data_IF_044038787725
#
_entry.id   IF_044038787725
#
_cell.length_a   1.000
_cell.length_b   1.000
_cell.length_c   1.000
_cell.angle_alpha   90.00
_cell.angle_beta   90.00
_cell.angle_gamma   90.00
#
_symmetry.space_group_name_H-M   'P 1'
#
loop_
_entity.id
_entity.type
_entity.pdbx_description
1 polymer ?
#
# COMPACT_ATOMS: atom_id res chain seq x y z
N UNK A 1 61.24 5.54 -0.99
CA UNK A 1 59.51 5.70 0.08
C UNK A 1 59.03 6.83 -0.71
N UNK A 2 58.02 6.71 -1.35
CA UNK A 2 56.71 7.46 -1.66
C UNK A 2 55.75 6.72 -1.95
N UNK A 3 54.73 6.88 -1.13
CA UNK A 3 53.07 6.16 -1.36
C UNK A 3 52.53 6.35 -2.13
N UNK A 4 51.98 5.32 -2.58
CA UNK A 4 50.78 5.63 -3.17
C UNK A 4 49.95 4.68 -3.10
N UNK A 5 49.20 4.22 -1.95
CA UNK A 5 47.78 3.69 -1.45
C UNK A 5 47.25 4.19 -2.46
N UNK A 6 46.67 3.83 -3.80
CA UNK A 6 45.46 4.02 -4.32
C UNK A 6 44.21 3.19 -3.95
N UNK A 7 43.61 3.85 -2.09
CA UNK A 7 42.74 3.15 -2.43
C UNK A 7 41.13 2.49 -3.32
N UNK A 8 41.19 1.44 -3.70
CA UNK A 8 40.06 1.36 -4.28
C UNK A 8 38.45 1.17 -3.72
N UNK A 9 38.36 2.70 -3.63
CA UNK A 9 36.89 2.82 -2.97
C UNK A 9 36.24 1.93 -3.68
N UNK A 10 35.52 1.00 -3.45
CA UNK A 10 34.09 -0.02 -3.88
C UNK A 10 33.30 1.34 -3.22
N UNK A 11 33.07 1.97 -4.11
CA UNK A 11 31.73 2.54 -3.88
C UNK A 11 30.71 1.74 -4.35
N UNK A 12 29.65 1.52 -2.83
CA UNK A 12 28.64 1.23 -3.05
C UNK A 12 27.81 1.57 -3.69
N UNK A 13 27.38 0.89 -4.56
CA UNK A 13 26.36 0.67 -5.59
C UNK A 13 24.77 0.59 -4.49
N UNK A 14 24.53 1.72 -3.48
CA UNK A 14 22.85 1.78 -3.41
C UNK A 14 22.58 1.66 -4.61
N UNK A 15 21.77 1.00 -5.40
CA UNK A 15 21.05 1.17 -6.57
C UNK A 15 20.10 2.11 -5.57
N UNK A 16 19.56 3.17 -5.97
CA UNK A 16 18.43 3.73 -5.98
C UNK A 16 17.38 3.37 -6.14
N UNK A 17 17.01 2.76 -5.42
CA UNK A 17 15.69 1.99 -6.05
C UNK A 17 14.42 3.29 -6.11
N UNK A 18 14.83 3.92 -6.72
CA UNK A 18 13.33 4.51 -6.36
C UNK A 18 11.87 4.43 -6.22
N UNK A 19 11.63 4.54 -4.62
CA UNK A 19 10.22 4.14 -4.17
C UNK A 19 9.34 5.38 -5.37
N UNK A 20 8.67 4.62 -6.46
CA UNK A 20 7.78 5.22 -7.21
C UNK A 20 6.65 5.54 -5.94
N UNK A 21 5.94 7.10 -5.87
CA UNK A 21 4.84 7.18 -4.59
C UNK A 21 3.99 6.68 -5.87
N UNK A 22 3.29 5.16 -5.28
CA UNK A 22 2.37 4.84 -5.83
C UNK A 22 0.88 5.39 -5.38
N UNK A 23 0.73 6.43 -6.17
CA UNK A 23 -0.96 6.45 -6.10
C UNK A 23 -1.65 6.24 -7.32
N UNK A 24 -1.35 4.83 -6.47
CA UNK A 24 -2.61 3.96 -7.47
C UNK A 24 -3.59 4.55 -7.22
N UNK A 25 -4.53 5.11 -8.30
CA UNK A 25 -5.35 5.60 -8.80
C UNK A 25 -5.74 7.11 -9.91
N UNK A 26 -5.69 6.77 -11.12
CA UNK A 26 -5.89 7.42 -11.96
C UNK A 26 -6.19 8.95 -11.55
N UNK A 27 -5.44 10.03 -10.78
CA UNK A 27 -5.74 11.34 -10.23
C UNK A 27 -6.56 10.92 -8.75
N UNK A 28 -5.89 10.20 -7.66
CA UNK A 28 -5.60 10.38 -6.60
C UNK A 28 -5.84 11.94 -6.33
N UNK A 29 -6.58 12.39 -5.85
CA UNK A 29 -6.74 14.09 -5.56
C UNK A 29 -6.89 14.17 -3.86
N UNK A 30 -6.09 15.18 -3.17
CA UNK A 30 -6.46 15.48 -1.83
C UNK A 30 -6.93 17.24 -2.05
N UNK A 31 -7.91 17.00 -2.36
CA UNK A 31 -8.74 18.85 -2.06
C UNK A 31 -9.78 18.91 -1.07
N UNK A 32 -9.95 17.52 -0.27
CA UNK A 32 -10.79 17.61 0.90
C UNK A 32 -10.68 15.99 1.72
N UNK A 33 -10.96 16.34 2.88
CA UNK A 33 -10.92 14.80 3.39
C UNK A 33 -12.03 13.94 2.82
N UNK A 34 -13.01 14.14 1.84
CA UNK A 34 -13.88 13.23 1.37
C UNK A 34 -13.23 12.37 0.28
N UNK A 35 -11.79 12.71 -0.41
CA UNK A 35 -11.58 12.76 -1.53
C UNK A 35 -10.60 11.24 -1.65
N UNK A 36 -10.24 10.93 -0.39
CA UNK A 36 -9.78 9.57 0.13
C UNK A 36 -10.95 8.57 -0.47
N UNK A 37 -12.28 8.73 -0.36
CA UNK A 37 -13.20 8.01 -0.64
C UNK A 37 -14.19 8.26 -1.67
N UNK A 38 -13.72 9.43 -2.27
CA UNK A 38 -14.55 9.63 -3.67
C UNK A 38 -13.38 9.39 -5.02
N UNK A 39 -12.43 9.57 -4.68
CA UNK A 39 -11.03 8.59 -5.26
C UNK A 39 -11.56 7.07 -5.01
N UNK A 40 -12.11 6.19 -6.28
CA UNK A 40 -13.07 5.42 -6.31
C UNK A 40 -12.28 3.89 -6.00
N UNK A 41 -10.96 4.18 -4.99
CA UNK A 41 -9.78 3.61 -4.18
C UNK A 41 -9.86 3.99 -2.97
N UNK A 42 -10.89 3.26 -2.37
CA UNK A 42 -10.96 2.86 -0.78
C UNK A 42 -9.54 2.85 -0.14
N UNK A 43 -9.10 3.87 0.51
CA UNK A 43 -7.70 3.99 1.22
C UNK A 43 -6.51 3.95 0.66
N UNK A 44 -5.36 5.13 1.21
CA UNK A 44 -4.54 5.17 0.58
C UNK A 44 -3.18 4.76 1.10
N UNK A 45 -2.35 3.80 0.35
CA UNK A 45 -1.18 3.58 1.49
C UNK A 45 0.13 4.09 0.09
N UNK A 46 1.27 3.70 0.88
CA UNK A 46 2.42 4.19 -0.08
C UNK A 46 3.87 2.93 0.29
N UNK A 47 4.09 2.72 -0.83
CA UNK A 47 5.36 1.60 -0.27
C UNK A 47 6.67 2.95 -0.93
N UNK A 48 7.56 2.60 0.64
CA UNK A 48 8.98 3.60 0.58
C UNK A 48 9.69 2.87 0.50
N UNK A 49 10.21 1.55 0.65
CA UNK A 49 11.25 0.78 0.11
C UNK A 49 10.44 -0.66 0.25
N UNK A 50 11.33 -1.61 -0.71
CA UNK A 50 11.31 -2.98 -0.47
C UNK A 50 12.31 -3.75 -0.50
N UNK A 51 12.81 -4.89 -0.25
CA UNK A 51 14.00 -5.70 0.20
C UNK A 51 13.31 -7.27 -0.31
N UNK A 52 14.27 -7.65 -1.16
CA UNK A 52 14.06 -9.00 -2.14
C UNK A 52 14.80 -10.11 -1.84
N UNK A 53 14.78 -11.23 -0.67
CA UNK A 53 15.72 -12.00 -0.40
C UNK A 53 15.06 -13.26 -1.08
N UNK A 54 16.42 -14.00 -2.37
CA UNK A 54 15.77 -15.21 -2.82
C UNK A 54 16.68 -15.67 -1.93
N UNK A 55 15.59 -17.12 -1.27
CA UNK A 55 15.75 -18.39 -0.33
C UNK A 55 15.56 -19.32 -1.43
N UNK A 56 15.91 -20.78 -1.02
CA UNK A 56 16.11 -22.28 -1.48
C UNK A 56 15.03 -22.10 -2.56
N UNK A 57 13.53 -22.79 -1.38
CA UNK A 57 12.22 -22.57 -2.14
C UNK A 57 11.26 -21.47 -2.34
N UNK A 58 11.63 -20.27 -1.35
CA UNK A 58 10.62 -19.25 -1.56
C UNK A 58 11.34 -17.81 -1.67
N UNK A 59 10.71 -16.68 -1.77
CA UNK A 59 11.42 -15.53 -1.94
C UNK A 59 10.68 -14.93 -0.54
N UNK A 60 11.61 -13.94 0.25
CA UNK A 60 11.26 -13.14 1.11
C UNK A 60 10.73 -11.64 0.90
N UNK A 61 9.61 -11.06 0.49
CA UNK A 61 9.38 -9.67 0.09
C UNK A 61 9.00 -9.15 1.72
N UNK A 62 10.03 -8.08 2.09
CA UNK A 62 10.42 -6.80 2.90
C UNK A 62 9.87 -5.84 2.32
N UNK A 63 8.21 -5.22 3.10
CA UNK A 63 8.16 -3.49 2.67
C UNK A 63 7.95 -2.88 3.24
N UNK A 64 8.12 -1.43 3.56
CA UNK A 64 7.63 -0.22 4.48
C UNK A 64 6.63 0.39 3.57
N UNK A 65 5.44 -0.28 4.58
CA UNK A 65 4.03 0.76 4.10
C UNK A 65 3.91 2.01 4.86
N UNK A 66 3.56 2.76 4.29
CA UNK A 66 2.56 3.83 4.89
C UNK A 66 1.25 4.41 4.37
N UNK A 67 0.87 4.00 5.37
CA UNK A 67 -0.86 4.51 5.41
C UNK A 67 -1.07 5.65 5.45
N UNK A 68 -1.67 6.49 4.17
CA UNK A 68 -2.22 8.29 4.55
C UNK A 68 -3.47 8.69 4.12
N UNK A 69 -3.21 9.74 4.97
CA UNK A 69 -4.91 10.89 5.13
C UNK A 69 -4.49 11.87 4.29
N UNK A 70 -5.84 12.55 3.95
CA UNK A 70 -5.81 13.72 3.63
C UNK A 70 -6.04 15.09 4.39
N UNK A 71 -5.14 15.67 4.77
CA UNK A 71 -5.80 16.73 5.30
C UNK A 71 -5.33 17.97 5.17
N UNK A 72 -5.77 18.98 5.82
CA UNK A 72 -5.75 20.36 5.77
C UNK A 72 -4.90 20.84 6.44
N UNK A 73 -3.42 21.57 5.54
CA UNK A 73 -2.18 21.52 6.18
C UNK A 73 -1.92 23.32 5.78
N UNK A 74 -2.34 24.54 6.29
CA UNK A 74 -1.90 25.67 6.23
C UNK A 74 -3.87 25.64 5.09
N UNK A 75 -3.13 26.04 3.82
CA UNK A 75 -4.34 26.67 3.02
C UNK A 75 -4.51 25.71 1.90
N UNK A 76 -3.93 24.61 1.95
CA UNK A 76 -3.60 23.18 1.01
C UNK A 76 -4.32 21.80 2.00
N UNK A 77 -4.14 21.15 0.94
CA UNK A 77 -4.85 19.57 1.33
C UNK A 77 -3.28 18.83 0.67
N UNK A 78 -3.11 18.07 1.68
CA UNK A 78 -1.77 17.18 1.62
C UNK A 78 -2.09 15.95 1.81
N UNK A 79 -1.30 14.59 1.41
CA UNK A 79 -1.44 13.40 2.26
C UNK A 79 -0.22 13.40 3.01
N UNK A 80 -0.82 13.08 4.54
CA UNK A 80 -0.06 12.80 5.70
C UNK A 80 0.24 11.22 5.70
N UNK A 81 0.70 11.18 6.59
CA UNK A 81 0.90 9.27 7.38
C UNK A 81 -0.36 9.50 8.65
N UNK A 82 -1.60 8.35 8.43
CA UNK A 82 -2.79 8.73 9.26
C UNK A 82 -2.04 7.94 10.63
N UNK A 83 -1.61 8.16 11.70
CA UNK A 83 -1.84 6.72 12.94
C UNK A 83 -2.89 6.62 13.08
N UNK A 84 -3.97 7.27 13.05
CA UNK A 84 -5.28 6.51 13.23
C UNK A 84 -5.81 6.05 11.96
N UNK A 85 -5.60 5.01 11.60
CA UNK A 85 -6.05 5.07 10.07
C UNK A 85 -7.10 4.26 10.00
N UNK A 86 -7.76 2.99 11.32
CA UNK A 86 -8.38 2.19 11.68
C UNK A 86 -9.95 3.10 11.42
N UNK A 87 -10.16 4.77 11.81
CA UNK A 87 -11.06 5.21 11.90
C UNK A 87 -11.69 6.05 10.82
N UNK A 88 -12.34 6.95 10.21
CA UNK A 88 -12.13 7.80 9.53
C UNK A 88 -14.14 8.70 9.85
N UNK A 89 -14.13 9.54 10.04
CA UNK A 89 -15.51 10.53 9.99
C UNK A 89 -15.53 11.83 8.94
N UNK A 90 -16.24 11.67 8.38
CA UNK A 90 -16.81 12.68 6.95
C UNK A 90 -18.00 12.66 6.46
N UNK A 91 -18.05 13.88 6.17
CA UNK A 91 -19.86 14.23 5.68
C UNK A 91 -19.97 13.47 4.34
N UNK A 92 -21.38 13.58 4.26
CA UNK A 92 -21.84 12.94 3.33
C UNK A 92 -23.25 12.64 2.75
N UNK A 93 -23.65 13.18 1.61
CA UNK A 93 -25.38 13.21 1.46
C UNK A 93 -26.23 11.73 1.52
N UNK A 94 -26.78 12.02 2.71
CA UNK A 94 -28.04 10.58 2.97
C UNK A 94 -28.37 10.04 1.95
N UNK A 95 -28.70 8.92 1.81
CA UNK A 95 -29.54 8.60 0.33
C UNK A 95 -31.05 8.60 0.87
N UNK A 96 -31.63 8.62 1.83
CA UNK A 96 -32.86 9.00 2.58
C UNK A 96 -33.20 10.53 3.10
N UNK A 97 -32.59 10.84 3.53
CA UNK A 97 -33.03 11.95 4.43
C UNK A 97 -32.26 13.25 3.16
N UNK A 98 -31.58 13.47 1.75
CA UNK A 98 -30.80 14.05 1.13
C UNK A 98 -30.12 15.37 1.60
N UNK A 99 -29.92 15.30 3.36
CA UNK A 99 -29.16 16.10 3.90
C UNK A 99 -27.78 15.55 3.92
N UNK A 100 -27.09 16.71 4.17
CA UNK A 100 -25.46 16.32 4.53
C UNK A 100 -25.51 16.02 6.48
N UNK A 101 -25.19 14.33 6.53
CA UNK A 101 -24.87 13.70 7.18
C UNK A 101 -23.28 12.95 7.70
N UNK A 102 -23.17 12.55 9.54
CA UNK A 102 -21.58 12.10 9.51
C UNK A 102 -21.61 10.96 9.23
N UNK A 103 -20.60 10.78 8.70
CA UNK A 103 -20.40 8.82 8.38
C UNK A 103 -19.39 8.90 9.11
N UNK A 104 -19.01 7.89 9.71
CA UNK A 104 -18.69 7.17 10.64
C UNK A 104 -17.85 5.69 9.92
N UNK A 105 -16.81 5.37 9.37
CA UNK A 105 -15.80 4.33 8.97
C UNK A 105 -15.16 3.93 9.94
N UNK A 106 -15.34 2.43 10.28
CA UNK A 106 -14.31 1.62 11.44
C UNK A 106 -14.02 0.41 10.77
N UNK A 107 -12.85 0.78 10.51
CA UNK A 107 -11.77 -0.73 9.67
C UNK A 107 -11.80 -2.39 11.04
N UNK A 108 -12.89 -2.73 11.10
CA UNK A 108 -12.38 -4.14 11.77
C UNK A 108 -11.45 -4.75 11.53
N UNK A 109 -10.27 -4.75 10.41
CA UNK A 109 -9.37 -5.31 9.86
C UNK A 109 -8.77 -4.34 8.45
N UNK A 110 -7.32 -4.66 8.73
CA UNK A 110 -6.86 -3.74 7.89
C UNK A 110 -5.40 -5.09 7.61
N UNK A 111 -5.34 -5.49 6.37
CA UNK A 111 -4.19 -5.95 5.78
C UNK A 111 -3.57 -5.89 4.16
N UNK A 112 -2.20 -6.12 4.43
CA UNK A 112 -1.77 -6.02 2.44
C UNK A 112 -1.77 -7.21 2.49
N UNK A 113 -2.45 -7.67 1.20
CA UNK A 113 -2.71 -9.14 0.39
C UNK A 113 -1.18 -8.95 -0.41
N UNK A 114 -0.53 -9.95 -1.00
CA UNK A 114 0.28 -10.22 -1.69
C UNK A 114 -0.44 -11.33 -3.07
N UNK A 115 -0.74 -11.27 -4.05
CA UNK A 115 -1.49 -12.22 -4.99
C UNK A 115 -0.80 -12.21 -6.26
N UNK A 116 -1.40 -13.12 -7.27
CA UNK A 116 -0.78 -13.12 -8.12
C UNK A 116 -1.98 -12.82 -9.49
N UNK A 117 -1.44 -13.39 -10.62
CA UNK A 117 -2.48 -12.39 -11.69
C UNK A 117 -3.55 -13.40 -11.67
N UNK A 118 -3.80 -14.78 -10.95
CA UNK A 118 -4.53 -15.59 -10.86
C UNK A 118 -5.75 -14.75 -9.83
N UNK A 119 -5.24 -14.08 -9.28
CA UNK A 119 -5.83 -13.45 -8.11
C UNK A 119 -5.61 -14.19 -6.87
N UNK A 120 -4.99 -15.33 -6.99
CA UNK A 120 -4.95 -16.04 -5.85
C UNK A 120 -4.15 -15.29 -4.50
N UNK A 121 -4.52 -14.96 -3.34
CA UNK A 121 -3.88 -14.55 -1.80
C UNK A 121 -2.73 -15.19 -1.88
N UNK A 122 -1.54 -14.86 -2.46
CA UNK A 122 -0.25 -15.78 -1.77
C UNK A 122 0.41 -15.33 -0.55
N UNK A 123 -0.16 -14.10 0.13
CA UNK A 123 -0.04 -13.77 1.57
C UNK A 123 -0.82 -12.55 2.23
N UNK A 124 -1.02 -12.80 3.25
CA UNK A 124 -1.96 -11.88 4.20
C UNK A 124 -1.67 -11.46 5.49
N UNK A 125 -0.98 -10.04 5.36
CA UNK A 125 -0.12 -9.40 6.53
C UNK A 125 -1.08 -8.49 6.98
N UNK A 126 -1.66 -8.63 7.77
CA UNK A 126 -2.96 -7.71 9.36
C UNK A 126 -1.52 -6.56 9.26
N UNK A 127 -2.03 -5.33 9.07
CA UNK A 127 -1.27 -3.81 9.88
C UNK A 127 -2.00 -4.06 11.42
N UNK A 128 -0.92 -3.32 11.95
CA UNK A 128 -1.31 -3.40 13.71
C UNK A 128 -2.16 -1.77 13.17
N UNK A 129 -2.73 -1.62 14.64
CA UNK A 129 -4.14 0.39 14.41
C UNK A 129 -3.03 0.71 15.05
N UNK A 130 -1.63 0.81 15.70
CA UNK A 130 -1.67 1.78 16.49
C UNK A 130 -0.30 2.80 15.15
N UNK A 131 0.06 2.23 14.55
CA UNK A 131 1.54 3.03 13.34
C UNK A 131 0.93 3.56 12.12
N UNK A 132 1.07 4.03 11.76
CA UNK A 132 1.16 4.94 10.16
C UNK A 132 2.04 4.14 9.42
N UNK A 133 3.23 4.18 10.01
CA UNK A 133 4.51 3.44 8.94
C UNK A 133 4.32 2.00 9.12
N UNK A 134 4.53 1.34 8.68
CA UNK A 134 4.43 -0.50 9.23
C UNK A 134 5.50 -1.20 8.22
N UNK A 135 6.43 -1.94 8.79
CA UNK A 135 7.58 -2.79 8.16
C UNK A 135 6.83 -3.96 7.95
N UNK A 136 6.40 -5.01 6.91
CA UNK A 136 5.68 -6.05 7.25
C UNK A 136 6.49 -7.14 5.92
N UNK A 137 6.82 -8.43 6.58
CA UNK A 137 7.65 -9.51 5.98
C UNK A 137 6.49 -10.23 4.96
N UNK A 138 6.77 -11.04 4.23
CA UNK A 138 5.76 -12.08 3.77
C UNK A 138 6.91 -12.92 2.98
N UNK A 139 6.95 -14.33 3.41
CA UNK A 139 7.60 -15.35 2.49
C UNK A 139 6.77 -15.92 1.50
N UNK A 140 7.02 -16.66 0.46
CA UNK A 140 6.18 -16.59 -0.64
C UNK A 140 6.72 -18.07 -1.59
N UNK A 141 6.25 -19.14 -1.88
CA UNK A 141 6.99 -19.86 -2.83
C UNK A 141 7.46 -19.73 -3.97
N UNK A 142 8.36 -20.14 -4.39
CA UNK A 142 8.82 -19.34 -5.94
C UNK A 142 7.86 -19.77 -6.84
N UNK A 143 7.54 -20.76 -7.09
CA UNK A 143 6.42 -21.72 -7.70
C UNK A 143 5.08 -21.17 -7.82
N UNK A 144 4.75 -20.24 -7.15
CA UNK A 144 3.25 -19.61 -6.88
C UNK A 144 3.78 -17.92 -7.68
N UNK A 145 4.90 -17.93 -7.15
CA UNK A 145 5.52 -16.10 -8.01
C UNK A 145 5.59 -16.71 -9.38
N UNK A 146 6.16 -17.48 -9.41
CA UNK A 146 6.62 -18.01 -11.20
C UNK A 146 5.41 -17.70 -12.51
N UNK A 147 4.81 -17.54 -11.94
CA UNK A 147 3.57 -17.79 -12.54
C UNK A 147 3.03 -15.98 -13.11
N UNK A 148 3.66 -14.67 -12.37
CA UNK A 148 3.66 -14.00 -12.59
C UNK A 148 4.92 -13.33 -13.47
N UNK A 149 4.88 -13.18 -14.70
CA UNK A 149 6.00 -12.98 -15.28
C UNK A 149 6.08 -11.51 -17.13
N UNK A 150 6.56 -11.06 -16.62
CA UNK A 150 6.92 -10.23 -17.41
C UNK A 150 7.82 -10.53 -19.12
N UNK A 151 7.68 -11.26 -19.31
CA UNK A 151 8.86 -11.70 -19.96
C UNK A 151 9.69 -10.74 -21.22
N UNK A 152 11.22 -10.99 -20.79
CA UNK A 152 12.16 -9.86 -21.91
C UNK A 152 11.82 -8.60 -21.14
N UNK A 153 11.61 -8.07 -19.96
CA UNK A 153 11.81 -6.77 -19.06
C UNK A 153 13.10 -6.63 -19.26
N UNK A 154 13.44 -5.62 -19.63
CA UNK A 154 14.50 -5.04 -19.83
C UNK A 154 15.19 -4.27 -18.90
N UNK A 155 14.53 -3.34 -18.04
CA UNK A 155 14.68 -2.51 -17.12
C UNK A 155 13.84 -3.08 -15.52
N UNK A 156 13.46 -3.84 -15.48
CA UNK A 156 13.24 -4.38 -14.09
C UNK A 156 13.17 -6.31 -13.80
N UNK A 157 12.73 -6.49 -12.83
CA UNK A 157 12.68 -8.14 -12.79
C UNK A 157 11.72 -8.57 -13.90
N UNK A 158 11.75 -9.83 -14.44
CA UNK A 158 11.01 -10.84 -14.84
C UNK A 158 10.09 -11.26 -14.57
N UNK A 159 9.88 -11.50 -13.06
CA UNK A 159 8.50 -11.66 -12.15
C UNK A 159 8.37 -10.64 -11.66
N UNK A 160 7.06 -10.92 -11.09
CA UNK A 160 6.64 -9.60 -10.44
C UNK A 160 5.57 -10.07 -9.39
N UNK A 161 4.92 -9.79 -8.19
CA UNK A 161 4.25 -9.79 -7.19
C UNK A 161 3.18 -8.25 -7.14
N UNK A 162 1.85 -8.48 -7.01
CA UNK A 162 0.76 -7.51 -7.28
C UNK A 162 0.31 -7.48 -5.28
N UNK A 163 0.54 -6.22 -4.60
CA UNK A 163 -0.05 -5.82 -3.57
C UNK A 163 -1.44 -4.71 -3.47
N UNK A 164 -1.76 -5.63 -2.40
CA UNK A 164 -3.36 -4.44 -2.36
C UNK A 164 -3.39 -4.59 -0.65
N UNK A 165 -4.36 -3.09 -0.66
CA UNK A 165 -4.81 -3.19 0.54
C UNK A 165 -6.61 -3.41 1.17
N UNK A 166 -6.15 -4.60 1.72
CA UNK A 166 -7.25 -5.63 1.85
C UNK A 166 -7.85 -4.88 3.37
N UNK A 167 -9.49 -4.48 3.43
CA UNK A 167 -10.11 -3.76 4.61
C UNK A 167 -11.38 -4.68 4.90
N UNK A 168 -11.94 -5.03 5.83
CA UNK A 168 -13.17 -4.72 6.32
C UNK A 168 -13.92 -3.99 7.20
N UNK A 169 -14.59 -3.53 7.07
CA UNK A 169 -15.04 -2.21 7.29
C UNK A 169 -16.61 -2.08 7.61
N UNK A 170 -16.66 -1.47 8.72
CA UNK A 170 -18.44 -1.11 9.30
C UNK A 170 -18.63 0.23 9.25
N UNK A 171 -19.94 0.82 8.62
CA UNK A 171 -20.23 2.36 8.33
C UNK A 171 -21.12 2.72 9.37
N UNK A 172 -21.07 3.75 10.53
CA UNK A 172 -22.09 4.12 10.97
C UNK A 172 -22.65 5.24 10.59
N UNK A 173 -24.00 5.77 10.73
CA UNK A 173 -24.46 7.01 10.30
C UNK A 173 -25.66 7.32 11.68
N UNK A 174 -26.33 7.93 11.35
CA UNK A 174 -27.33 8.98 12.35
C UNK A 174 -28.63 8.13 11.75
N UNK A 175 -28.66 7.54 10.27
CA UNK A 175 -29.69 6.83 9.65
C UNK A 175 -29.90 4.88 10.13
N UNK A 176 -28.70 4.28 10.70
CA UNK A 176 -28.25 3.30 11.27
C UNK A 176 -27.10 2.31 10.67
N UNK A 177 -26.75 1.63 11.15
CA UNK A 177 -25.00 0.83 10.92
C UNK A 177 -25.22 -0.02 9.88
N UNK A 178 -24.28 -0.05 8.91
CA UNK A 178 -24.07 -1.27 7.96
C UNK A 178 -22.97 -1.77 8.31
N UNK A 179 -23.33 -3.00 8.23
CA UNK A 179 -22.72 -3.69 8.48
C UNK A 179 -20.84 -4.25 7.83
N UNK A 180 -20.31 -5.24 8.18
CA UNK A 180 -19.07 -5.20 7.62
C UNK A 180 -18.92 -5.54 6.39
N UNK A 181 -18.25 -4.45 5.18
CA UNK A 181 -17.90 -4.62 4.15
C UNK A 181 -16.78 -4.84 3.91
N UNK A 182 -16.23 -5.98 2.99
CA UNK A 182 -14.61 -6.16 2.24
C UNK A 182 -14.92 -5.25 1.37
N UNK A 183 -13.33 -4.69 1.60
CA UNK A 183 -12.66 -3.47 0.34
C UNK A 183 -11.28 -4.33 -0.08
N UNK A 184 -10.76 -4.21 -1.41
CA UNK A 184 -9.37 -4.34 -1.89
C UNK A 184 -9.23 -3.14 -2.76
N UNK A 185 -8.21 -2.55 -2.12
CA UNK A 185 -7.47 -1.34 -3.07
C UNK A 185 -6.35 -2.33 -3.83
N UNK A 186 -6.54 -2.57 -5.06
CA UNK A 186 -5.22 -3.00 -6.04
C UNK A 186 -4.10 -1.82 -6.01
N UNK A 187 -3.25 -2.03 -5.58
CA UNK A 187 -1.84 -0.41 -5.40
C UNK A 187 -0.47 -0.71 -5.64
N UNK A 188 0.27 -1.45 -5.60
CA UNK A 188 1.40 -2.07 -5.90
C UNK A 188 1.82 -3.14 -7.00
N UNK A 189 3.25 -3.13 -7.94
CA UNK A 189 3.64 -4.23 -8.17
C UNK A 189 5.35 -4.29 -8.01
N UNK A 190 5.20 -5.16 -7.13
CA UNK A 190 6.76 -5.81 -6.86
C UNK A 190 7.22 -6.46 -7.71
N UNK A 191 8.72 -6.38 -8.98
CA UNK A 191 9.48 -6.66 -10.06
C UNK A 191 10.63 -7.33 -8.64
N UNK A 192 10.89 -8.74 -9.19
CA UNK A 192 11.99 -9.74 -9.00
C UNK A 192 12.65 -10.54 -10.11
N UNK A 193 13.72 -11.37 -9.60
CA UNK A 193 14.48 -12.14 -10.50
C UNK A 193 14.22 -13.79 -9.18
N UNK A 194 14.19 -14.67 -9.92
CA UNK A 194 14.01 -16.17 -9.53
C UNK A 194 14.89 -17.17 -10.16
#
# INVERSE_FOLDING_TARGET
>A
MKNLLVLLAIIVQTQAFSSEIVLLGPKATCESKADIKKSQRNGVYRVKSEEIRELENTIEISIAVELLTCAKMGDEYQFIIDNNHMSATYSEMGALSRQMMTVTRTDIKKSIIFFNDDSKILGDIQLDEAYGEQRITVEIMKNAASVNRFPRSISKGEFYIDLALKRMTKYSTPEGVIGPMRHITRGYRIFFDL
#
